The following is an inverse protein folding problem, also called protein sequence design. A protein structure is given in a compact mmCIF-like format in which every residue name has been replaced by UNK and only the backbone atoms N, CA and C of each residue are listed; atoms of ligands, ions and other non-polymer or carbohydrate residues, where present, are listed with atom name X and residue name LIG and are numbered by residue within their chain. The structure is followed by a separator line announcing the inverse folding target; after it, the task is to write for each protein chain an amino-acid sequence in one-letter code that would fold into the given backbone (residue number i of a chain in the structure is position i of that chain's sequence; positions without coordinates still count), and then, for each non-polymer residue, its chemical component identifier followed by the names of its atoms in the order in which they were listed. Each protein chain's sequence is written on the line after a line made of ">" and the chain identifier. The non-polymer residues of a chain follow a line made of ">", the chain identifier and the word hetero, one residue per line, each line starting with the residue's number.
data_IF_770732424002
#
_entry.id   IF_770732424002
#
_cell.length_a   1.000
_cell.length_b   1.000
_cell.length_c   1.000
_cell.angle_alpha   90.00
_cell.angle_beta   90.00
_cell.angle_gamma   90.00
#
_symmetry.space_group_name_H-M   'P 1'
#
loop_
_entity.id
_entity.type
_entity.pdbx_description
1 polymer ?
#
# COMPACT_ATOMS: atom_id res chain seq x y z
N UNK A 1 -84.34 -22.10 -1.04
CA UNK A 1 -83.25 -21.60 -2.15
C UNK A 1 -82.31 -21.27 -1.11
N UNK A 2 -81.51 -21.35 -1.00
CA UNK A 2 -79.91 -20.24 0.02
C UNK A 2 -78.47 -20.34 -0.67
N UNK A 3 -78.86 -18.74 -1.28
CA UNK A 3 -77.42 -18.43 -2.43
C UNK A 3 -76.19 -18.35 -1.05
N UNK A 4 -74.83 -19.26 -1.30
CA UNK A 4 -73.90 -18.65 -0.21
C UNK A 4 -72.79 -18.16 -0.95
N UNK A 5 -72.77 -17.14 -0.66
CA UNK A 5 -71.95 -16.12 -1.37
C UNK A 5 -70.50 -16.50 -0.52
N UNK A 6 -69.50 -16.90 -1.74
CA UNK A 6 -67.83 -17.36 -1.18
C UNK A 6 -67.13 -16.29 -1.32
N UNK A 7 -66.33 -15.32 -0.20
CA UNK A 7 -65.69 -14.07 -0.65
C UNK A 7 -64.42 -14.96 -0.69
N UNK A 8 -63.86 -14.73 -2.03
CA UNK A 8 -62.30 -15.17 -1.55
C UNK A 8 -61.53 -13.44 -1.33
N UNK A 9 -60.64 -13.31 -0.05
CA UNK A 9 -59.58 -13.09 -0.18
C UNK A 9 -58.73 -13.51 -0.72
N UNK A 10 -57.93 -12.63 -1.64
CA UNK A 10 -56.62 -12.65 -2.06
C UNK A 10 -55.54 -11.81 -1.09
N UNK A 11 -54.82 -12.97 -0.61
CA UNK A 11 -53.47 -12.18 0.68
C UNK A 11 -52.51 -11.95 -0.91
N UNK A 12 -52.06 -10.31 -1.23
CA UNK A 12 -51.03 -9.99 -1.87
C UNK A 12 -49.80 -9.80 -1.56
N UNK A 13 -49.15 -10.52 -0.86
CA UNK A 13 -47.71 -10.81 -0.51
C UNK A 13 -46.81 -10.28 -0.99
N UNK A 14 -46.43 -8.66 -0.35
CA UNK A 14 -45.73 -7.88 -1.35
C UNK A 14 -44.29 -8.27 -0.80
N UNK A 15 -43.17 -8.77 -1.56
CA UNK A 15 -42.09 -9.37 -1.17
C UNK A 15 -41.27 -7.65 -1.58
N UNK A 16 -40.95 -7.46 -0.04
CA UNK A 16 -39.71 -6.30 -0.28
C UNK A 16 -38.61 -6.96 -0.73
N UNK A 17 -38.33 -6.60 -1.80
CA UNK A 17 -36.58 -7.22 -1.89
C UNK A 17 -35.60 -5.93 -1.04
N UNK A 18 -35.29 -6.76 -0.70
CA UNK A 18 -34.13 -5.74 0.46
C UNK A 18 -32.80 -5.55 -0.76
N UNK A 19 -32.46 -4.16 -1.23
CA UNK A 19 -31.94 -4.00 -2.00
C UNK A 19 -30.25 -4.33 -1.26
N UNK A 20 -29.25 -5.43 -1.87
CA UNK A 20 -28.48 -5.62 -1.29
C UNK A 20 -27.28 -4.45 -1.69
N UNK A 21 -26.54 -3.55 -0.88
CA UNK A 21 -25.99 -2.07 -0.79
C UNK A 21 -24.79 -3.41 -1.64
N UNK A 22 -24.56 -2.21 -2.55
CA UNK A 22 -23.47 -2.44 -3.96
C UNK A 22 -21.93 -2.51 -2.70
N UNK A 23 -21.59 -3.56 -3.02
CA UNK A 23 -20.11 -3.90 -2.35
C UNK A 23 -19.42 -2.60 -3.25
N UNK A 24 -18.76 -1.67 -2.21
CA UNK A 24 -17.42 -1.07 -3.27
C UNK A 24 -16.61 -1.39 -4.02
N UNK A 25 -16.62 -2.19 -4.65
CA UNK A 25 -15.43 -2.35 -5.53
C UNK A 25 -15.16 -1.21 -6.06
N UNK A 26 -13.27 -1.62 -5.07
CA UNK A 26 -12.37 -0.46 -5.68
C UNK A 26 -12.15 -0.74 -7.32
N UNK A 27 -11.98 0.91 -8.24
CA UNK A 27 -11.92 0.80 -9.29
C UNK A 27 -10.31 0.33 -9.68
N UNK A 28 -10.53 -0.82 -9.84
CA UNK A 28 -9.57 -1.77 -10.99
C UNK A 28 -9.27 -0.66 -11.94
N UNK A 29 -7.64 -0.32 -11.40
CA UNK A 29 -7.34 0.32 -12.51
C UNK A 29 -6.44 -0.51 -13.68
N UNK A 30 -6.76 -0.11 -14.91
CA UNK A 30 -6.57 -0.78 -16.06
C UNK A 30 -4.85 -1.04 -16.46
N UNK A 31 -4.09 -0.22 -15.22
CA UNK A 31 -2.39 -0.42 -15.07
C UNK A 31 -2.32 -1.93 -14.59
N UNK A 32 -1.86 -2.46 -15.22
CA UNK A 32 -1.01 -4.05 -15.41
C UNK A 32 -0.42 -4.19 -14.10
N UNK A 33 0.40 -3.03 -13.73
CA UNK A 33 1.80 -2.91 -13.20
C UNK A 33 1.05 -3.48 -11.42
N UNK A 34 2.24 -4.69 -10.82
CA UNK A 34 1.80 -5.25 -9.23
C UNK A 34 3.42 -4.60 -8.94
N UNK A 35 2.82 -4.42 -7.22
CA UNK A 35 3.88 -4.10 -6.77
C UNK A 35 3.85 -4.49 -5.32
N UNK A 36 4.54 -4.84 -4.73
CA UNK A 36 5.38 -5.47 -3.07
C UNK A 36 5.73 -4.20 -2.36
N UNK A 37 5.31 -4.15 -0.88
CA UNK A 37 5.88 -3.28 0.08
C UNK A 37 6.14 -4.12 0.65
N UNK A 38 7.87 -4.30 1.35
CA UNK A 38 8.09 -5.92 2.03
C UNK A 38 8.96 -4.75 3.48
N UNK A 39 8.90 -5.37 4.23
CA UNK A 39 9.58 -5.24 5.63
C UNK A 39 10.59 -5.71 6.46
N UNK A 40 11.90 -5.25 6.88
CA UNK A 40 12.46 -6.53 7.31
C UNK A 40 13.27 -5.71 8.57
N UNK A 41 13.36 -6.53 9.62
CA UNK A 41 13.56 -6.29 11.00
C UNK A 41 14.68 -7.39 10.93
N UNK A 42 16.19 -7.05 11.73
CA UNK A 42 16.88 -7.92 11.99
C UNK A 42 17.92 -7.56 12.99
N UNK A 43 18.49 -8.24 13.79
CA UNK A 43 19.19 -7.71 14.91
C UNK A 43 20.08 -6.76 14.34
N UNK A 44 20.59 -5.91 15.42
CA UNK A 44 21.38 -4.67 15.29
C UNK A 44 22.98 -5.03 14.83
N UNK A 45 23.55 -5.66 15.18
CA UNK A 45 24.66 -6.52 14.95
C UNK A 45 24.42 -7.11 13.51
N UNK A 46 23.40 -7.08 12.77
CA UNK A 46 23.42 -8.01 11.61
C UNK A 46 23.12 -7.02 10.33
N UNK A 47 23.26 -6.03 10.77
CA UNK A 47 22.68 -4.66 9.96
C UNK A 47 23.53 -4.72 8.73
N UNK A 48 24.93 -4.56 8.87
CA UNK A 48 25.49 -4.92 7.30
C UNK A 48 25.69 -5.90 6.57
N UNK A 49 25.20 -7.19 7.22
CA UNK A 49 24.69 -8.60 6.11
C UNK A 49 23.58 -8.47 5.79
N UNK A 50 22.56 -7.53 6.63
CA UNK A 50 21.25 -7.54 6.03
C UNK A 50 21.61 -7.10 4.57
N UNK A 51 22.14 -5.68 4.73
CA UNK A 51 22.26 -4.90 3.47
C UNK A 51 22.78 -5.45 2.80
N UNK A 52 23.91 -6.10 2.90
CA UNK A 52 24.56 -6.84 1.54
C UNK A 52 23.63 -7.52 0.86
N UNK A 53 22.67 -8.82 1.55
CA UNK A 53 21.58 -9.25 0.86
C UNK A 53 21.34 -9.02 0.34
N UNK A 54 20.45 -7.66 0.80
CA UNK A 54 19.06 -7.13 -0.13
C UNK A 54 19.49 -6.27 -1.20
N UNK A 55 21.26 -5.28 -1.25
CA UNK A 55 21.46 -4.93 -2.45
C UNK A 55 21.95 -6.17 -3.59
N UNK A 56 22.37 -6.94 -2.90
CA UNK A 56 22.95 -8.31 -3.84
C UNK A 56 21.23 -8.72 -4.36
N UNK A 57 20.18 -8.88 -3.65
CA UNK A 57 18.81 -9.58 -4.02
C UNK A 57 18.79 -8.18 -5.27
N UNK A 58 18.24 -6.78 -5.38
CA UNK A 58 18.00 -5.84 -6.27
C UNK A 58 18.74 -6.14 -7.30
N UNK A 59 20.12 -6.54 -7.11
CA UNK A 59 21.16 -6.10 -8.20
C UNK A 59 20.36 -7.93 -9.13
N UNK A 60 20.11 -8.49 -8.72
CA UNK A 60 20.18 -9.75 -9.48
C UNK A 60 18.60 -9.45 -9.84
N UNK A 61 17.68 -8.87 -8.95
CA UNK A 61 15.77 -9.08 -9.63
C UNK A 61 16.14 -7.89 -10.89
N UNK A 62 17.03 -7.61 -11.02
CA UNK A 62 16.95 -6.43 -12.31
C UNK A 62 17.29 -7.10 -13.49
N UNK A 63 17.54 -8.23 -13.64
CA UNK A 63 17.79 -9.50 -14.81
C UNK A 63 16.70 -9.94 -14.93
N UNK A 64 15.28 -10.13 -13.98
CA UNK A 64 14.06 -10.88 -13.94
C UNK A 64 12.85 -10.14 -15.25
N UNK A 65 12.81 -11.23 -15.98
CA UNK A 65 11.41 -10.93 -17.20
C UNK A 65 10.34 -9.78 -16.22
N UNK A 66 9.91 -8.89 -17.06
CA UNK A 66 8.96 -7.93 -15.96
C UNK A 66 9.58 -6.95 -15.06
N UNK A 67 10.70 -6.72 -14.44
CA UNK A 67 10.82 -5.96 -13.62
C UNK A 67 11.34 -4.80 -14.30
N UNK A 68 10.43 -3.91 -13.02
CA UNK A 68 10.56 -2.17 -13.38
C UNK A 68 11.24 -1.78 -12.63
N UNK A 69 10.98 -1.50 -11.15
CA UNK A 69 12.31 -1.21 -10.18
C UNK A 69 12.15 -1.77 -8.70
N UNK A 70 13.28 -1.85 -8.13
CA UNK A 70 13.35 -2.25 -6.79
C UNK A 70 14.17 -1.04 -6.13
N UNK A 71 13.35 -0.57 -4.63
CA UNK A 71 14.05 0.52 -4.25
C UNK A 71 14.27 -0.01 -3.03
N UNK A 72 15.57 0.25 -1.86
CA UNK A 72 15.54 -0.28 -0.87
C UNK A 72 15.60 1.03 0.38
N UNK A 73 15.08 1.02 1.11
CA UNK A 73 15.15 1.87 2.40
C UNK A 73 15.71 1.53 3.94
N UNK A 74 16.01 2.19 4.43
CA UNK A 74 16.49 2.32 5.74
C UNK A 74 15.39 3.21 6.71
N UNK A 75 14.90 2.75 7.82
CA UNK A 75 14.30 3.41 8.84
C UNK A 75 14.88 4.15 9.68
N UNK A 76 14.43 6.19 9.57
CA UNK A 76 14.70 6.71 10.46
C UNK A 76 14.55 6.16 11.83
N UNK A 77 15.41 6.77 13.01
CA UNK A 77 15.41 6.65 14.12
C UNK A 77 15.24 4.55 14.33
N UNK A 78 15.40 3.78 13.68
CA UNK A 78 14.99 2.51 14.00
C UNK A 78 16.50 1.31 13.19
N UNK A 79 17.69 1.66 13.47
CA UNK A 79 18.42 1.19 12.74
C UNK A 79 18.66 -0.53 12.61
N UNK A 80 18.84 -0.82 11.98
CA UNK A 80 18.31 -2.32 11.00
C UNK A 80 16.89 -2.86 10.64
N UNK A 81 16.13 -1.95 10.73
CA UNK A 81 15.05 -2.11 9.76
C UNK A 81 14.79 -1.25 8.29
N UNK A 82 14.47 -1.92 7.81
CA UNK A 82 14.27 -1.82 6.09
C UNK A 82 13.15 -2.25 5.45
N UNK A 83 12.70 -1.62 4.63
CA UNK A 83 11.70 -1.29 3.60
C UNK A 83 12.52 -1.35 2.22
N UNK A 84 11.16 -2.40 1.51
CA UNK A 84 11.42 -2.19 -0.21
C UNK A 84 10.18 -2.17 -0.75
N UNK A 85 10.65 -1.43 -1.87
CA UNK A 85 9.19 -1.19 -2.63
C UNK A 85 9.32 -2.11 -4.30
N UNK A 86 8.74 -2.80 -4.49
CA UNK A 86 9.08 -3.14 -5.64
C UNK A 86 7.93 -2.97 -7.09
N UNK A 87 8.33 -2.66 -8.05
CA UNK A 87 7.41 -2.48 -9.06
C UNK A 87 7.72 -3.95 -10.12
N UNK A 88 6.83 -4.59 -10.41
CA UNK A 88 6.49 -5.13 -11.34
C UNK A 88 5.73 -4.96 -12.42
N UNK A 89 6.20 -5.61 -13.98
CA UNK A 89 5.10 -4.93 -15.38
C UNK A 89 3.79 -5.47 -14.70
N UNK A 90 3.69 -7.12 -14.11
CA UNK A 90 2.41 -7.56 -14.14
C UNK A 90 2.63 -8.43 -12.82
N UNK A 91 1.31 -8.92 -12.40
CA UNK A 91 1.26 -9.85 -11.41
C UNK A 91 1.97 -11.27 -11.24
N UNK A 92 1.79 -12.01 -13.08
CA UNK A 92 2.63 -13.21 -13.41
C UNK A 92 4.48 -12.78 -13.17
N UNK A 93 4.91 -11.80 -13.51
CA UNK A 93 6.36 -11.14 -13.12
C UNK A 93 6.84 -11.82 -11.55
N UNK A 94 6.02 -10.80 -10.96
CA UNK A 94 6.32 -10.70 -9.47
C UNK A 94 6.10 -12.17 -8.94
N UNK A 95 5.28 -12.99 -9.39
CA UNK A 95 4.95 -14.86 -9.05
C UNK A 95 6.44 -15.21 -9.71
N UNK A 96 6.71 -15.17 -10.26
CA UNK A 96 7.56 -15.53 -11.20
C UNK A 96 8.91 -15.39 -10.62
N UNK A 97 9.29 -13.86 -10.01
CA UNK A 97 10.53 -13.07 -9.32
C UNK A 97 10.48 -13.90 -8.14
N UNK A 98 9.03 -14.30 -7.41
CA UNK A 98 8.92 -14.98 -5.88
C UNK A 98 9.29 -16.52 -6.17
N UNK A 99 9.77 -17.05 -7.20
CA UNK A 99 10.50 -18.08 -6.99
C UNK A 99 11.50 -18.16 -7.93
N UNK A 100 12.17 -17.32 -7.80
CA UNK A 100 13.84 -17.22 -8.50
C UNK A 100 14.78 -17.33 -7.66
N UNK A 101 16.37 -17.91 -7.52
CA UNK A 101 17.06 -18.53 -7.37
C UNK A 101 17.37 -17.30 -5.94
N UNK A 102 17.86 -16.40 -6.81
CA UNK A 102 18.17 -15.35 -5.73
C UNK A 102 17.17 -15.04 -4.82
N UNK A 103 15.62 -14.94 -5.05
CA UNK A 103 14.73 -14.55 -4.01
C UNK A 103 15.05 -15.63 -2.91
N UNK A 104 14.96 -16.53 -3.29
CA UNK A 104 15.06 -17.62 -2.05
C UNK A 104 16.61 -17.79 -1.26
N UNK A 105 17.43 -16.95 -2.28
CA UNK A 105 18.94 -16.97 -1.44
C UNK A 105 18.98 -15.71 -0.65
N UNK A 106 18.12 -14.66 -0.89
CA UNK A 106 18.16 -13.55 -0.07
C UNK A 106 17.44 -13.62 1.52
N UNK A 107 16.03 -14.75 1.29
CA UNK A 107 15.77 -15.37 2.20
C UNK A 107 16.37 -16.14 3.41
N UNK A 108 17.28 -16.98 2.80
CA UNK A 108 17.55 -17.83 3.47
C UNK A 108 19.15 -16.96 4.28
N UNK A 109 19.68 -16.11 3.85
CA UNK A 109 20.19 -14.63 3.85
C UNK A 109 19.96 -13.98 5.70
N UNK A 110 18.37 -13.76 5.08
CA UNK A 110 17.65 -12.90 6.28
C UNK A 110 17.27 -13.75 7.13
N UNK A 111 16.78 -15.10 7.09
CA UNK A 111 16.50 -15.83 8.08
C UNK A 111 17.08 -15.84 9.67
N UNK A 112 18.48 -16.44 9.62
CA UNK A 112 19.16 -16.43 10.94
C UNK A 112 19.16 -15.24 11.73
N UNK A 113 19.33 -14.18 11.07
CA UNK A 113 19.66 -12.52 11.42
C UNK A 113 18.20 -11.89 12.00
N UNK A 114 17.11 -12.35 11.36
CA UNK A 114 15.90 -11.48 11.36
C UNK A 114 15.22 -11.52 12.60
N UNK A 115 14.37 -10.32 13.36
CA UNK A 115 13.96 -10.38 14.40
C UNK A 115 12.44 -10.99 14.39
N UNK A 116 12.03 -10.32 13.69
CA UNK A 116 10.72 -10.34 13.12
C UNK A 116 10.30 -11.89 11.62
N UNK A 117 9.14 -11.91 11.05
CA UNK A 117 9.03 -12.66 9.50
C UNK A 117 9.34 -11.63 8.53
N UNK A 118 9.60 -11.99 7.20
CA UNK A 118 9.36 -10.90 6.40
C UNK A 118 8.14 -11.26 5.91
N UNK A 119 7.92 -9.36 6.30
CA UNK A 119 6.50 -9.17 5.52
C UNK A 119 6.20 -8.54 4.42
N UNK A 120 6.17 -9.32 3.48
CA UNK A 120 5.69 -8.86 2.10
C UNK A 120 4.25 -8.31 1.81
N UNK A 121 3.98 -7.40 1.72
CA UNK A 121 2.62 -7.02 1.42
C UNK A 121 2.35 -6.79 -0.45
N UNK A 122 1.56 -7.70 -0.90
CA UNK A 122 1.39 -7.51 -2.43
C UNK A 122 0.36 -6.07 -2.55
N UNK A 123 0.22 -5.51 -3.85
CA UNK A 123 -0.36 -4.10 -4.18
C UNK A 123 -0.87 -4.08 -5.57
N UNK A 124 -1.89 -3.00 -5.68
CA UNK A 124 -1.66 -3.03 -7.07
C UNK A 124 -2.19 -1.17 -7.18
N UNK A 125 -1.61 -0.47 -8.32
CA UNK A 125 -2.02 0.86 -8.34
C UNK A 125 -3.30 1.15 -7.86
N UNK A 126 -3.12 2.25 -7.37
CA UNK A 126 -4.82 3.29 -7.01
C UNK A 126 -4.46 4.30 -7.58
N UNK A 127 -3.39 5.18 -7.15
CA UNK A 127 -2.95 6.91 -8.00
C UNK A 127 -1.94 6.75 -8.26
N UNK A 128 -0.75 6.45 -9.20
CA UNK A 128 0.37 6.79 -9.52
C UNK A 128 0.86 8.27 -10.10
N UNK A 129 1.59 8.53 -9.74
CA UNK A 129 2.33 9.54 -10.61
C UNK A 129 3.97 9.45 -11.34
N UNK A 130 4.31 10.73 -11.51
CA UNK A 130 5.55 10.47 -12.29
C UNK A 130 6.52 10.33 -11.02
N UNK A 131 7.79 9.33 -11.58
CA UNK A 131 8.88 8.76 -10.21
C UNK A 131 9.93 9.46 -10.93
N UNK A 132 10.34 10.95 -10.34
CA UNK A 132 11.34 11.35 -11.04
C UNK A 132 12.85 10.66 -9.36
N UNK A 133 13.94 10.94 -10.42
CA UNK A 133 15.22 10.48 -9.50
C UNK A 133 14.87 10.71 -8.10
N UNK A 134 15.45 10.08 -6.82
CA UNK A 134 15.59 10.92 -5.62
C UNK A 134 16.84 10.51 -5.71
N UNK A 135 16.88 11.86 -4.53
CA UNK A 135 18.64 12.38 -3.97
C UNK A 135 18.50 11.44 -2.97
N UNK A 136 19.80 11.51 -2.41
CA UNK A 136 20.20 10.82 -1.37
C UNK A 136 19.70 11.93 -0.02
N UNK A 137 19.18 12.73 0.22
CA UNK A 137 18.83 13.53 1.40
C UNK A 137 17.27 13.93 0.93
N UNK A 138 16.80 12.90 0.12
CA UNK A 138 15.00 12.69 0.17
C UNK A 138 15.20 11.90 1.69
N UNK A 139 13.35 12.48 1.99
CA UNK A 139 13.16 11.21 3.16
C UNK A 139 11.61 10.52 2.15
N UNK A 140 11.50 9.19 2.69
CA UNK A 140 10.38 8.23 2.41
C UNK A 140 9.50 8.02 3.16
N UNK A 141 8.70 8.15 2.75
CA UNK A 141 7.54 8.00 3.64
C UNK A 141 6.74 6.83 3.16
N UNK A 142 6.55 5.43 4.32
CA UNK A 142 5.54 4.44 3.81
C UNK A 142 4.22 4.54 5.10
N UNK A 143 3.05 5.14 4.74
CA UNK A 143 2.03 4.90 5.31
C UNK A 143 0.72 3.99 5.39
N UNK A 144 0.84 3.03 5.78
CA UNK A 144 -0.26 1.97 5.94
C UNK A 144 -1.48 2.45 6.74
N UNK A 145 -2.46 2.58 5.56
CA UNK A 145 -3.73 2.71 5.96
C UNK A 145 -4.99 1.39 5.93
N UNK A 146 -5.56 0.95 6.81
CA UNK A 146 -6.40 -0.16 6.98
C UNK A 146 -7.74 0.58 7.19
N UNK A 147 -8.36 0.06 6.24
CA UNK A 147 -10.20 0.49 7.08
C UNK A 147 -10.94 -0.56 7.15
N UNK A 148 -11.46 -0.29 8.30
CA UNK A 148 -12.73 -1.25 9.25
C UNK A 148 -13.83 -1.28 8.80
N UNK A 149 -13.90 0.22 8.44
CA UNK A 149 -15.18 1.01 8.04
C UNK A 149 -15.79 1.30 6.71
N UNK A 150 -17.09 0.63 6.32
CA UNK A 150 -17.57 0.41 4.99
C UNK A 150 -18.67 1.79 4.41
N UNK A 151 -18.47 2.82 5.32
CA UNK A 151 -19.23 4.11 5.06
C UNK A 151 -18.78 5.24 4.13
N UNK A 152 -17.29 4.66 4.05
CA UNK A 152 -16.65 6.25 2.99
C UNK A 152 -16.42 5.33 1.79
N UNK A 153 -15.83 6.17 0.91
CA UNK A 153 -15.43 5.94 -0.34
C UNK A 153 -13.62 6.71 0.02
N UNK A 154 -13.28 5.80 0.68
CA UNK A 154 -11.35 6.10 0.62
C UNK A 154 -10.81 5.94 -0.31
N UNK A 155 -11.33 5.03 -1.13
CA UNK A 155 -10.22 5.60 -2.78
C UNK A 155 -10.44 6.95 -3.44
N UNK A 156 -11.30 7.68 -3.45
CA UNK A 156 -11.63 8.73 -3.47
C UNK A 156 -10.66 9.64 -2.47
N UNK A 157 -11.21 9.52 -1.83
CA UNK A 157 -10.43 10.50 -0.76
C UNK A 157 -8.64 10.18 -0.71
N UNK A 158 -8.44 9.42 -1.03
CA UNK A 158 -7.03 9.41 -1.22
C UNK A 158 -6.15 9.60 -2.10
N UNK A 159 -7.22 9.65 -3.43
CA UNK A 159 -6.96 10.31 -4.58
C UNK A 159 -6.97 11.86 -4.31
N UNK A 160 -7.90 12.83 -3.67
CA UNK A 160 -7.41 13.91 -3.40
C UNK A 160 -7.29 14.45 -2.67
N UNK A 161 -6.50 13.80 -1.92
CA UNK A 161 -5.02 13.68 -0.73
C UNK A 161 -4.43 13.85 -1.64
N UNK A 162 -3.94 12.74 -2.42
CA UNK A 162 -2.72 12.86 -3.41
C UNK A 162 -2.99 14.08 -4.51
N UNK A 163 -3.69 14.11 -4.70
CA UNK A 163 -4.04 15.60 -5.85
C UNK A 163 -3.29 16.79 -5.39
N UNK A 164 -4.02 16.91 -3.78
CA UNK A 164 -3.58 17.98 -2.99
C UNK A 164 -1.74 17.89 -2.46
N UNK A 165 -1.53 16.92 -2.13
CA UNK A 165 -0.23 16.94 -1.69
C UNK A 165 0.67 16.99 -2.47
N UNK A 166 0.33 16.40 -3.86
CA UNK A 166 1.51 16.54 -5.03
C UNK A 166 1.74 18.09 -5.13
N UNK A 167 0.88 19.06 -5.12
CA UNK A 167 1.48 20.32 -4.88
C UNK A 167 2.51 21.13 -4.12
N UNK A 168 2.59 20.30 -2.82
CA UNK A 168 2.69 20.49 -1.71
C UNK A 168 4.54 21.22 -2.10
N UNK A 169 5.17 22.08 -1.39
CA UNK A 169 6.45 22.81 -1.72
C UNK A 169 7.51 21.14 -1.05
N UNK A 170 8.51 21.40 -2.20
CA UNK A 170 9.50 20.00 -2.11
C UNK A 170 8.77 18.28 -2.42
N UNK A 171 7.54 18.35 -2.49
CA UNK A 171 6.70 16.94 -3.18
C UNK A 171 7.62 16.53 -4.46
N UNK A 172 8.46 15.59 -4.47
CA UNK A 172 8.77 14.29 -5.43
C UNK A 172 8.21 13.39 -5.82
N UNK A 173 7.31 12.46 -4.97
CA UNK A 173 6.65 11.58 -5.28
C UNK A 173 4.79 11.27 -4.32
N UNK A 174 4.08 11.22 -4.69
CA UNK A 174 3.15 10.77 -3.76
C UNK A 174 2.01 9.62 -5.14
N UNK A 175 1.89 8.42 -4.30
CA UNK A 175 1.11 7.20 -4.40
C UNK A 175 0.62 6.64 -4.27
N UNK A 176 -0.34 5.81 -4.33
CA UNK A 176 -1.36 5.42 -3.85
C UNK A 176 -1.36 3.87 -4.31
N UNK A 177 -1.21 2.73 -3.41
CA UNK A 177 -1.67 1.63 -3.26
C UNK A 177 -2.58 0.95 -3.10
N UNK A 178 -3.02 0.02 -3.36
CA UNK A 178 -4.15 -0.67 -3.22
C UNK A 178 -3.97 -2.10 -2.93
N UNK A 179 -4.32 -2.78 -1.68
CA UNK A 179 -3.83 -3.57 -1.41
C UNK A 179 -4.57 -5.11 -2.02
N UNK A 180 -3.82 -5.72 -3.01
CA UNK A 180 -4.51 -7.09 -4.02
C UNK A 180 -5.04 -8.28 -3.40
N UNK A 181 -4.67 -8.22 -2.79
CA UNK A 181 -5.80 -9.51 -1.56
C UNK A 181 -6.47 -8.72 -0.58
N UNK A 182 -6.12 -7.57 -0.27
CA UNK A 182 -7.17 -6.82 1.00
C UNK A 182 -7.32 -5.61 0.31
N UNK A 183 -8.67 -5.17 -0.25
CA UNK A 183 -8.65 -4.17 -1.26
C UNK A 183 -9.25 -3.18 -0.28
N UNK A 184 -9.46 -3.29 1.24
CA UNK A 184 -9.47 -2.18 2.59
C UNK A 184 -8.38 -1.56 2.87
N UNK A 185 -7.13 -2.37 2.19
CA UNK A 185 -5.62 -2.01 2.94
C UNK A 185 -4.93 -1.40 2.03
N UNK A 186 -4.29 -0.03 2.21
CA UNK A 186 -3.83 0.74 1.40
C UNK A 186 -2.46 1.36 2.00
N UNK A 187 -1.51 1.64 0.77
CA UNK A 187 -0.10 1.80 1.00
C UNK A 187 0.18 3.30 0.61
N UNK A 188 0.15 4.34 1.30
CA UNK A 188 0.97 5.52 0.68
C UNK A 188 2.60 5.76 0.57
N UNK A 189 2.81 5.74 -0.32
CA UNK A 189 4.31 5.97 -0.68
C UNK A 189 5.01 7.58 -1.41
N UNK A 190 5.05 8.17 -0.32
CA UNK A 190 5.98 9.87 -0.25
C UNK A 190 6.69 9.39 -0.39
N UNK A 191 7.75 10.30 -1.37
CA UNK A 191 9.20 11.04 -1.18
C UNK A 191 9.34 12.26 -1.38
N UNK A 192 9.98 12.57 -0.46
CA UNK A 192 9.84 14.51 -0.27
C UNK A 192 11.50 15.11 -0.26
N UNK A 193 11.61 15.97 -1.15
CA UNK A 193 13.38 16.86 -0.70
C UNK A 193 13.74 16.77 0.20
N UNK A 194 13.01 17.26 1.73
CA UNK A 194 13.94 17.07 2.81
C UNK A 194 13.07 16.95 4.02
N UNK A 195 13.08 16.36 5.06
CA UNK A 195 12.25 16.48 6.53
C UNK A 195 10.95 17.93 6.41
N UNK A 196 11.53 18.48 6.27
CA UNK A 196 11.03 20.30 6.41
C UNK A 196 9.93 20.56 5.70
N UNK A 197 10.28 19.65 4.07
CA UNK A 197 8.99 19.73 3.01
C UNK A 197 7.97 18.29 3.80
N UNK A 198 8.56 17.44 4.02
CA UNK A 198 7.47 16.28 4.67
C UNK A 198 6.40 16.69 6.20
N UNK A 199 7.40 17.80 7.00
CA UNK A 199 6.92 18.62 8.16
C UNK A 199 5.56 19.17 7.79
N UNK A 200 5.85 20.31 6.55
CA UNK A 200 5.08 21.20 5.93
C UNK A 200 3.51 20.59 5.18
N UNK A 201 3.63 19.46 4.47
CA UNK A 201 2.81 18.09 4.09
C UNK A 201 1.75 17.71 5.11
N UNK A 202 2.88 17.37 6.24
CA UNK A 202 2.06 16.82 7.59
C UNK A 202 1.31 17.85 8.39
N UNK A 203 1.61 19.00 8.34
CA UNK A 203 0.99 20.30 8.51
C UNK A 203 -0.51 20.49 8.09
N UNK A 204 -0.40 20.55 6.33
CA UNK A 204 -1.23 20.93 5.82
C UNK A 204 -2.25 20.72 5.86
N UNK A 205 -3.48 21.78 5.07
CA UNK A 205 -4.83 21.92 5.56
C UNK A 205 -5.72 20.03 5.14
N UNK A 206 -5.27 20.31 4.16
CA UNK A 206 -5.67 19.15 3.17
C UNK A 206 -5.35 17.73 3.89
N UNK A 207 -4.08 17.32 4.23
CA UNK A 207 -3.49 16.31 5.02
C UNK A 207 -4.42 16.69 6.72
N UNK A 208 -4.40 17.27 7.34
CA UNK A 208 -5.61 16.86 8.48
C UNK A 208 -6.63 16.78 8.15
N UNK A 209 -7.13 17.11 7.55
CA UNK A 209 -8.50 17.08 6.74
C UNK A 209 -8.24 15.82 6.45
N UNK A 210 -7.83 14.90 5.30
CA UNK A 210 -7.80 13.41 5.54
C UNK A 210 -7.67 12.62 6.46
N UNK A 211 -6.98 13.14 7.52
CA UNK A 211 -6.78 12.11 8.80
C UNK A 211 -8.31 11.97 9.30
N UNK A 212 -8.58 13.48 10.09
CA UNK A 212 -9.81 13.73 10.43
C UNK A 212 -11.12 13.05 9.65
N UNK A 213 -10.96 12.37 8.73
CA UNK A 213 -12.36 12.20 7.61
C UNK A 213 -11.92 10.36 8.07
N UNK A 214 -10.83 9.66 8.26
CA UNK A 214 -10.56 8.42 8.02
C UNK A 214 -10.14 8.19 8.88
N UNK A 215 -9.78 8.69 10.32
CA UNK A 215 -9.61 7.98 11.65
C UNK A 215 -10.99 7.47 11.99
N UNK A 216 -11.92 7.71 12.25
CA UNK A 216 -13.07 6.97 12.62
C UNK A 216 -13.50 5.73 12.26
N UNK A 217 -13.12 5.46 10.64
CA UNK A 217 -13.62 4.48 9.65
C UNK A 217 -11.70 3.59 9.97
N UNK A 218 -11.47 4.01 10.26
CA UNK A 218 -9.90 3.11 10.84
C UNK A 218 -10.15 1.52 11.27
N UNK A 219 -9.20 0.52 11.02
CA UNK A 219 -9.32 -0.78 11.44
C UNK A 219 -8.34 -1.23 12.32
N UNK A 220 -6.98 -0.16 11.83
CA UNK A 220 -6.23 0.01 12.81
C UNK A 220 -5.51 1.06 12.78
N UNK A 221 -4.69 1.89 13.81
CA UNK A 221 -3.82 3.29 13.78
C UNK A 221 -2.99 2.79 12.54
N UNK A 222 -3.05 4.01 11.75
CA UNK A 222 -2.57 4.47 10.55
C UNK A 222 -0.82 4.26 11.19
N UNK A 223 -0.19 3.51 10.49
CA UNK A 223 1.20 3.15 10.47
C UNK A 223 2.21 3.65 9.62
N UNK A 224 2.83 4.95 10.12
CA UNK A 224 3.75 5.91 9.54
C UNK A 224 5.20 5.94 9.62
N UNK A 225 6.23 5.32 8.30
CA UNK A 225 7.29 4.94 9.04
C UNK A 225 7.93 6.30 8.11
N UNK A 226 8.55 6.49 8.32
CA UNK A 226 10.23 7.28 7.94
C UNK A 226 11.28 6.59 7.68
N UNK A 227 11.83 6.65 5.92
CA UNK A 227 13.06 6.21 5.72
C UNK A 227 13.98 6.99 4.86
N UNK A 228 15.21 6.73 5.19
CA UNK A 228 16.09 7.31 4.09
C UNK A 228 16.33 6.39 2.62
N UNK A 229 16.54 6.79 1.71
CA UNK A 229 17.30 5.67 0.50
C UNK A 229 18.54 4.85 0.90
N UNK A 230 18.81 3.68 0.39
CA UNK A 230 19.66 2.71 1.17
C UNK A 230 20.23 2.78 -0.66
N UNK A 231 21.28 3.19 -0.92
CA UNK A 231 22.28 3.14 -2.21
C UNK A 231 22.68 1.89 -2.45
#
# INVERSE_FOLDING_TARGET
>A
MQNRFVISVLLTITILSSGVAAQNRGVLTTDPAFYAVSFVEVMPGSKAAAVAALKQYRDASRKDEGFVSLELFEQIGWPAHFALVEKWADQKAFDAHGMAVHTKQMLMKLDPIRVMAYDQRPYRTLEIGPAPAVNDRAIVVLTHVDIGGRDLDVPALLKRMVDDGRKDEGNVRLDVLQGATRPNHFTVVEVWQSQKAFDGHAAAAHTRQFRDTVNPVLGSPMDQRLFKVLE
#
